data_IF_707017952987
#
_entry.id   IF_707017952987
#
_cell.length_a   1.000
_cell.length_b   1.000
_cell.length_c   1.000
_cell.angle_alpha   90.00
_cell.angle_beta   90.00
_cell.angle_gamma   90.00
#
_symmetry.space_group_name_H-M   'P 1'
#
loop_
_entity.id
_entity.type
_entity.pdbx_description
1 polymer ?
#
# COMPACT_ATOMS: atom_id res chain seq x y z
N UNK A 1 11.33 -69.42 -28.12
CA UNK A 1 12.07 -68.94 -29.63
C UNK A 1 11.16 -67.39 -28.58
N UNK A 2 11.99 -66.08 -28.42
CA UNK A 2 11.75 -65.09 -28.10
C UNK A 2 12.92 -64.08 -28.55
N UNK A 3 12.42 -63.39 -29.60
CA UNK A 3 13.68 -62.76 -30.67
C UNK A 3 13.91 -60.99 -29.12
N UNK A 4 15.32 -61.77 -29.06
CA UNK A 4 16.14 -60.15 -28.48
C UNK A 4 16.20 -59.19 -29.09
N UNK A 5 16.10 -58.03 -28.64
CA UNK A 5 16.51 -56.62 -29.70
C UNK A 5 17.51 -56.04 -28.68
N UNK A 6 18.58 -55.72 -29.31
CA UNK A 6 19.56 -55.28 -28.72
C UNK A 6 19.62 -54.01 -29.14
N UNK A 7 19.73 -52.46 -28.64
CA UNK A 7 20.40 -51.62 -29.12
C UNK A 7 21.75 -50.82 -29.34
N UNK A 8 22.17 -50.34 -30.01
CA UNK A 8 23.61 -49.50 -29.95
C UNK A 8 23.77 -48.51 -29.14
N UNK A 9 25.25 -48.95 -28.55
CA UNK A 9 26.20 -47.44 -28.20
C UNK A 9 27.41 -47.53 -29.55
N UNK A 10 27.40 -46.54 -29.59
CA UNK A 10 28.30 -45.15 -28.36
C UNK A 10 28.68 -44.51 -29.66
N UNK A 11 28.82 -42.74 -29.54
CA UNK A 11 29.78 -42.37 -29.68
C UNK A 11 29.97 -40.60 -28.88
N UNK A 12 30.45 -39.92 -29.01
CA UNK A 12 29.71 -38.45 -28.44
C UNK A 12 30.79 -37.13 -28.72
N UNK A 13 30.22 -35.92 -28.53
CA UNK A 13 31.21 -34.37 -28.79
C UNK A 13 29.78 -34.15 -29.65
N UNK A 14 29.82 -32.06 -29.42
CA UNK A 14 30.46 -31.42 -29.08
C UNK A 14 29.59 -30.72 -27.66
N UNK A 15 29.88 -30.07 -26.97
CA UNK A 15 29.26 -29.03 -26.02
C UNK A 15 29.27 -27.81 -26.89
N UNK A 16 28.51 -27.10 -26.46
CA UNK A 16 28.24 -25.69 -27.29
C UNK A 16 27.37 -24.69 -26.28
N UNK A 17 28.26 -23.99 -25.38
CA UNK A 17 27.23 -22.38 -24.84
C UNK A 17 29.06 -21.97 -24.57
N UNK A 18 28.92 -20.34 -24.46
CA UNK A 18 27.69 -19.60 -24.85
C UNK A 18 28.63 -18.33 -25.46
N UNK A 19 27.84 -17.29 -26.64
CA UNK A 19 28.57 -16.41 -27.30
C UNK A 19 28.36 -15.27 -26.99
N UNK A 20 28.31 -14.88 -25.95
CA UNK A 20 28.23 -13.55 -25.17
C UNK A 20 28.87 -12.30 -26.05
N UNK A 21 28.82 -12.02 -27.53
CA UNK A 21 29.57 -10.89 -27.82
C UNK A 21 28.84 -10.55 -29.23
N UNK A 22 27.44 -10.11 -28.68
CA UNK A 22 26.49 -9.12 -29.57
C UNK A 22 25.68 -7.68 -28.92
N UNK A 23 25.86 -7.45 -27.50
CA UNK A 23 25.25 -6.34 -27.24
C UNK A 23 25.42 -4.84 -26.77
N UNK A 24 26.70 -4.97 -27.15
CA UNK A 24 27.62 -3.73 -27.00
C UNK A 24 27.67 -2.23 -28.32
N UNK A 25 27.73 -2.94 -29.72
CA UNK A 25 27.12 -2.47 -31.08
C UNK A 25 25.88 -1.88 -31.27
N UNK A 26 25.44 -1.46 -30.64
CA UNK A 26 23.99 -0.56 -31.02
C UNK A 26 23.58 0.85 -29.61
N UNK A 27 24.94 1.00 -29.80
CA UNK A 27 24.17 2.69 -29.06
C UNK A 27 25.65 3.41 -29.52
N UNK A 28 25.74 3.60 -30.61
CA UNK A 28 26.70 4.18 -31.37
C UNK A 28 25.73 5.34 -32.78
N UNK A 29 25.87 6.63 -31.97
CA UNK A 29 25.26 7.36 -33.21
C UNK A 29 23.87 8.10 -33.23
N UNK A 30 23.37 8.36 -32.47
CA UNK A 30 22.72 9.50 -32.04
C UNK A 30 21.81 10.50 -31.32
N UNK A 31 23.62 11.01 -31.20
CA UNK A 31 23.48 12.85 -30.38
C UNK A 31 23.75 13.57 -31.40
N UNK A 32 23.53 14.26 -31.58
CA UNK A 32 23.58 16.33 -32.54
C UNK A 32 23.67 16.84 -31.15
N UNK A 33 25.90 16.95 -31.05
CA UNK A 33 25.98 18.28 -30.02
C UNK A 33 24.84 19.84 -30.50
N UNK A 34 24.56 20.34 -30.23
CA UNK A 34 24.53 21.65 -30.38
C UNK A 34 23.81 22.44 -28.98
N UNK A 35 24.32 22.73 -28.12
CA UNK A 35 23.80 23.82 -27.04
C UNK A 35 23.88 25.19 -27.28
N UNK A 36 22.37 26.08 -27.58
CA UNK A 36 21.98 26.90 -27.67
C UNK A 36 22.87 28.26 -26.38
N UNK A 37 22.95 29.17 -26.60
CA UNK A 37 23.80 30.13 -25.43
C UNK A 37 22.55 30.46 -24.66
N UNK A 38 23.27 30.24 -23.41
CA UNK A 38 22.24 30.45 -21.65
C UNK A 38 21.54 31.89 -21.99
N UNK A 39 20.42 32.08 -22.12
CA UNK A 39 19.66 33.46 -21.89
C UNK A 39 19.26 33.32 -20.76
N UNK A 40 19.34 34.24 -19.78
CA UNK A 40 19.36 34.68 -18.44
C UNK A 40 17.85 34.82 -18.48
N UNK A 41 16.94 34.49 -18.47
CA UNK A 41 15.51 34.64 -17.90
C UNK A 41 15.79 34.36 -16.33
N UNK A 42 15.01 35.07 -15.37
CA UNK A 42 14.66 34.92 -14.02
C UNK A 42 13.22 34.49 -13.89
N UNK A 43 13.27 33.10 -13.89
CA UNK A 43 11.92 32.22 -13.55
C UNK A 43 12.40 32.35 -11.99
N UNK A 44 11.33 32.92 -11.59
CA UNK A 44 10.51 32.69 -10.02
C UNK A 44 10.80 31.44 -9.98
N UNK A 45 11.74 31.02 -9.02
CA UNK A 45 12.13 29.61 -8.64
C UNK A 45 10.44 29.17 -7.68
N UNK A 46 9.98 28.52 -8.06
CA UNK A 46 8.71 28.33 -7.21
C UNK A 46 9.14 26.74 -6.60
N UNK A 47 9.15 27.59 -5.00
CA UNK A 47 10.25 26.53 -4.16
C UNK A 47 9.22 25.31 -4.63
N UNK A 48 10.20 24.20 -4.63
CA UNK A 48 10.35 22.26 -5.09
C UNK A 48 9.14 22.09 -3.58
N UNK A 49 8.16 21.87 -3.61
CA UNK A 49 7.01 21.57 -2.76
C UNK A 49 8.25 20.26 -2.03
N UNK A 50 8.17 20.52 -0.72
CA UNK A 50 9.22 19.04 0.21
C UNK A 50 8.09 17.91 -0.01
N UNK A 51 8.55 16.93 -0.81
CA UNK A 51 8.04 15.73 -0.58
C UNK A 51 7.52 15.04 0.14
N UNK A 52 8.16 15.47 1.38
CA UNK A 52 7.50 14.61 2.83
C UNK A 52 6.51 15.55 3.30
N UNK A 53 5.95 16.60 2.71
CA UNK A 53 4.52 17.70 3.51
C UNK A 53 3.40 16.69 3.65
N UNK A 54 3.20 16.06 2.82
CA UNK A 54 1.57 15.31 2.73
C UNK A 54 1.78 13.18 2.83
N UNK A 55 1.12 12.53 3.21
CA UNK A 55 0.92 11.30 3.35
C UNK A 55 0.05 10.98 2.23
N UNK A 56 0.00 10.70 1.80
CA UNK A 56 -1.61 9.66 1.15
C UNK A 56 -2.20 8.34 1.49
N UNK A 57 -2.85 8.39 1.99
CA UNK A 57 -4.00 7.32 2.80
C UNK A 57 -5.26 6.76 1.80
N UNK A 58 -5.44 5.36 1.89
CA UNK A 58 -5.71 4.56 0.81
C UNK A 58 -7.08 3.88 1.75
N UNK A 59 -8.62 3.86 1.39
CA UNK A 59 -9.16 2.71 1.75
C UNK A 59 -10.36 2.26 1.12
N UNK A 60 -10.32 0.82 0.87
CA UNK A 60 -11.03 0.27 0.08
C UNK A 60 -12.89 0.62 0.60
N UNK A 61 -13.62 1.26 -0.22
CA UNK A 61 -15.03 1.32 0.66
C UNK A 61 -16.21 0.55 -0.35
N UNK A 62 -17.97 0.11 0.92
CA UNK A 62 -18.98 0.27 -0.58
C UNK A 62 -19.17 1.43 -1.35
N UNK A 63 -20.01 0.91 -2.35
CA UNK A 63 -20.16 2.39 -2.75
C UNK A 63 -21.29 3.54 -2.07
N UNK A 64 -22.15 2.98 -0.41
CA UNK A 64 -22.79 3.41 0.34
C UNK A 64 -21.77 4.37 1.10
N UNK A 65 -20.47 4.14 1.37
CA UNK A 65 -19.64 4.89 1.75
C UNK A 65 -19.11 6.02 1.15
N UNK A 66 -19.26 5.77 -0.06
CA UNK A 66 -18.37 7.00 -0.98
C UNK A 66 -18.18 8.75 -0.93
N UNK A 67 -19.27 9.03 -0.64
CA UNK A 67 -19.40 10.11 -0.06
C UNK A 67 -18.41 10.88 0.90
N UNK A 68 -17.98 10.25 1.63
CA UNK A 68 -17.72 10.27 3.33
C UNK A 68 -16.60 9.02 3.86
N UNK A 69 -15.35 8.72 2.70
CA UNK A 69 -14.73 7.58 3.07
C UNK A 69 -14.38 7.14 3.99
N UNK A 70 -13.72 8.55 4.64
CA UNK A 70 -12.60 8.59 5.79
C UNK A 70 -13.44 8.77 7.05
N UNK A 71 -14.90 9.18 6.89
CA UNK A 71 -15.60 10.04 8.22
C UNK A 71 -16.64 9.25 8.66
N UNK A 72 -16.57 7.62 8.06
CA UNK A 72 -17.61 6.36 8.92
C UNK A 72 -16.42 5.43 9.64
N UNK A 73 -16.07 5.70 10.80
CA UNK A 73 -15.79 4.71 11.47
C UNK A 73 -16.59 3.72 11.91
N UNK A 74 -16.30 2.65 11.88
CA UNK A 74 -17.25 1.32 12.44
C UNK A 74 -16.51 1.30 13.71
N UNK A 75 -17.53 1.27 14.76
CA UNK A 75 -17.70 1.38 16.04
C UNK A 75 -17.41 -0.26 16.45
N UNK A 76 -17.40 -1.16 15.46
CA UNK A 76 -17.17 -2.63 15.47
C UNK A 76 -16.01 -3.34 15.82
N UNK A 77 -14.99 -2.58 16.70
CA UNK A 77 -13.39 -2.86 16.59
C UNK A 77 -12.75 -3.62 15.74
N UNK A 78 -11.51 -3.34 15.98
CA UNK A 78 -10.67 -4.56 15.16
C UNK A 78 -9.57 -4.89 15.95
N UNK A 79 -7.94 -5.01 15.42
CA UNK A 79 -6.98 -5.06 16.26
C UNK A 79 -6.41 -4.17 16.69
N UNK A 80 -6.34 -3.22 16.33
CA UNK A 80 -6.02 -2.12 17.15
C UNK A 80 -7.05 -1.21 18.15
N UNK A 81 -8.16 -1.32 17.94
CA UNK A 81 -9.58 -0.73 18.81
C UNK A 81 -10.25 -2.12 19.16
N UNK A 82 -10.81 -1.37 20.33
CA UNK A 82 -12.10 -2.27 20.81
C UNK A 82 -13.67 -1.56 20.19
N UNK A 83 -14.19 -2.48 20.77
CA UNK A 83 -15.90 -2.73 20.25
C UNK A 83 -16.39 -1.14 20.94
N UNK A 84 -17.30 -0.36 20.08
CA UNK A 84 -17.40 1.18 20.73
C UNK A 84 -16.29 2.22 20.50
N UNK A 85 -15.54 1.63 20.24
CA UNK A 85 -14.26 2.86 20.08
C UNK A 85 -14.21 3.40 18.32
N UNK A 86 -14.71 4.40 18.22
CA UNK A 86 -14.57 5.19 16.69
C UNK A 86 -13.00 5.68 16.04
N UNK A 87 -12.77 4.76 15.05
CA UNK A 87 -11.76 4.84 14.70
C UNK A 87 -11.57 4.07 13.00
N UNK A 88 -11.02 5.05 12.05
CA UNK A 88 -11.21 4.69 10.54
C UNK A 88 -9.78 3.80 10.16
N UNK A 89 -10.24 2.38 9.52
CA UNK A 89 -8.56 2.07 9.49
C UNK A 89 -8.63 2.07 7.70
N UNK A 90 -7.10 2.69 7.20
CA UNK A 90 -6.70 2.78 6.03
C UNK A 90 -5.45 2.33 6.04
N UNK A 91 -4.65 2.17 4.81
CA UNK A 91 -3.37 1.91 4.69
C UNK A 91 -2.60 2.71 3.91
N UNK A 92 -1.07 2.82 3.84
CA UNK A 92 -0.65 4.11 3.18
C UNK A 92 0.10 3.76 2.19
N UNK A 93 -0.86 2.59 1.18
CA UNK A 93 -0.21 2.20 0.00
C UNK A 93 -2.04 1.60 -0.26
N UNK A 94 -1.88 1.98 -1.95
CA UNK A 94 -3.26 1.44 -2.68
C UNK A 94 -3.37 0.13 -2.18
N UNK A 95 -2.07 -1.18 -2.77
CA UNK A 95 -2.02 -2.67 -2.54
C UNK A 95 -2.11 -2.88 -0.81
N UNK A 96 -1.59 -2.32 -0.16
CA UNK A 96 -1.87 -2.71 1.22
C UNK A 96 -3.76 -2.38 1.43
N UNK A 97 -3.90 -1.51 1.28
CA UNK A 97 -5.96 -1.12 1.23
C UNK A 97 -6.71 -2.40 0.69
N UNK A 98 -6.24 -2.78 -0.87
CA UNK A 98 -6.80 -3.74 -1.14
C UNK A 98 -6.90 -5.22 -0.48
N UNK A 99 -5.41 -5.47 0.01
CA UNK A 99 -4.98 -6.68 0.81
C UNK A 99 -5.90 -7.01 1.96
N UNK A 100 -6.18 -5.91 3.09
CA UNK A 100 -6.80 -5.72 3.99
C UNK A 100 -8.26 -5.96 3.62
N UNK A 101 -8.54 -5.12 3.17
CA UNK A 101 -10.00 -5.39 2.44
C UNK A 101 -10.10 -6.74 2.26
N UNK A 102 -9.06 -7.66 1.84
CA UNK A 102 -9.17 -8.87 1.01
C UNK A 102 -9.48 -10.03 2.21
N UNK A 103 -8.40 -9.62 3.02
CA UNK A 103 -8.46 -10.63 4.20
C UNK A 103 -9.21 -10.69 5.57
N UNK A 104 -9.88 -9.46 5.12
CA UNK A 104 -11.49 -9.29 6.26
C UNK A 104 -12.15 -9.81 4.94
N UNK A 105 -12.35 -9.92 4.09
CA UNK A 105 -13.93 -10.13 3.40
C UNK A 105 -14.24 -11.41 3.98
N UNK A 106 -15.61 -11.40 4.40
CA UNK A 106 -16.21 -12.33 4.87
C UNK A 106 -17.30 -12.89 3.39
N UNK A 107 -17.56 -14.10 2.71
CA UNK A 107 -18.52 -14.57 1.55
C UNK A 107 -18.23 -14.26 0.32
N UNK A 108 -19.13 -13.63 -0.71
CA UNK A 108 -18.46 -13.46 -1.83
C UNK A 108 -18.14 -11.57 -1.77
N UNK A 109 -17.18 -11.88 -3.02
CA UNK A 109 -16.66 -10.60 -3.43
C UNK A 109 -17.98 -9.32 -3.93
N UNK A 110 -18.21 -8.32 -3.16
CA UNK A 110 -19.11 -7.24 -3.34
C UNK A 110 -18.41 -6.86 -5.35
N UNK A 111 -19.65 -6.76 -5.18
CA UNK A 111 -19.95 -6.54 -6.91
C UNK A 111 -19.95 -4.79 -7.33
N UNK A 112 -19.44 -4.12 -6.58
CA UNK A 112 -19.01 -2.50 -6.81
C UNK A 112 -17.87 -2.68 -6.04
N UNK A 113 -16.92 -1.83 -5.83
CA UNK A 113 -16.33 -1.49 -4.60
C UNK A 113 -15.46 0.13 -5.26
N UNK A 114 -15.34 0.45 -4.41
CA UNK A 114 -14.42 2.01 -4.17
C UNK A 114 -12.99 2.15 -3.91
N UNK A 115 -11.92 2.69 -4.43
CA UNK A 115 -10.98 3.11 -4.23
C UNK A 115 -10.79 4.07 -3.44
N UNK A 116 -10.82 4.81 -2.40
CA UNK A 116 -10.59 6.17 -1.86
C UNK A 116 -9.17 6.58 -1.32
N UNK A 117 -9.04 8.05 -2.20
CA UNK A 117 -7.47 7.94 -2.11
C UNK A 117 -7.38 9.25 -1.18
N UNK A 118 -7.47 9.62 -0.15
CA UNK A 118 -6.99 10.46 0.46
C UNK A 118 -5.22 11.34 1.25
N UNK A 119 -5.28 12.98 1.39
CA UNK A 119 -4.02 13.11 1.90
C UNK A 119 -3.90 13.46 3.34
N UNK A 120 -3.26 13.90 3.51
CA UNK A 120 -3.17 14.64 5.11
C UNK A 120 -1.70 15.33 5.37
N UNK A 121 -1.76 16.20 5.91
CA UNK A 121 -0.31 16.56 6.26
C UNK A 121 0.34 15.70 7.24
N UNK A 122 1.87 15.18 6.81
CA UNK A 122 2.55 14.57 7.47
C UNK A 122 2.70 14.28 9.03
N UNK A 123 2.85 15.93 9.70
CA UNK A 123 3.09 15.80 10.95
C UNK A 123 1.75 15.87 11.89
N UNK A 124 0.69 15.83 10.98
CA UNK A 124 -0.58 14.70 11.44
C UNK A 124 -0.52 13.22 11.70
N UNK A 125 0.70 12.73 11.49
CA UNK A 125 0.28 11.17 10.94
C UNK A 125 1.77 10.98 12.33
N UNK A 126 1.16 10.20 13.59
CA UNK A 126 2.00 9.75 14.51
C UNK A 126 2.34 8.27 14.46
N UNK A 127 3.82 7.71 14.83
CA UNK A 127 4.08 6.21 14.31
C UNK A 127 3.34 5.72 16.25
N UNK A 128 3.17 4.56 15.73
CA UNK A 128 2.39 3.66 17.13
C UNK A 128 4.21 3.62 17.72
N UNK A 129 4.22 4.53 19.05
CA UNK A 129 6.00 4.49 20.01
C UNK A 129 6.11 2.97 20.72
N UNK A 130 5.33 2.13 21.18
CA UNK A 130 5.93 0.35 21.26
C UNK A 130 4.78 -0.06 21.13
N UNK A 131 5.12 -1.10 20.15
CA UNK A 131 4.60 -2.74 19.38
C UNK A 131 4.03 -3.18 21.04
N UNK A 132 2.89 -3.61 20.97
CA UNK A 132 2.99 -4.43 22.22
C UNK A 132 2.64 -6.45 21.31
N UNK A 133 3.00 -6.98 22.81
CA UNK A 133 3.54 -8.47 22.34
C UNK A 133 2.14 -9.16 21.86
N UNK A 134 3.12 -9.57 20.56
CA UNK A 134 2.16 -10.52 19.49
C UNK A 134 0.83 -9.80 18.85
N UNK A 135 0.89 -8.17 18.92
CA UNK A 135 0.20 -7.36 17.63
C UNK A 135 0.20 -7.83 16.62
N UNK A 136 0.87 -8.64 15.78
CA UNK A 136 0.29 -9.37 15.06
C UNK A 136 -0.42 -10.73 14.85
N UNK A 137 -0.63 -11.33 15.93
CA UNK A 137 -1.41 -12.37 16.06
C UNK A 137 -2.74 -12.62 16.00
N UNK A 138 -3.35 -13.55 15.66
CA UNK A 138 -4.47 -13.99 16.36
C UNK A 138 -4.55 -14.86 17.30
N UNK A 139 -6.11 -15.20 18.23
CA UNK A 139 -6.95 -13.96 18.49
C UNK A 139 -6.39 -12.68 18.54
N UNK A 140 -6.92 -11.26 18.11
CA UNK A 140 -6.84 -10.34 18.76
C UNK A 140 -6.56 -10.34 19.98
N UNK A 141 -5.30 -9.59 20.49
CA UNK A 141 -4.94 -8.98 22.03
C UNK A 141 -5.71 -8.40 22.77
N UNK A 142 -6.09 -8.38 23.77
CA UNK A 142 -6.68 -6.98 24.63
C UNK A 142 -5.91 -6.09 24.78
N UNK A 143 -4.01 -6.28 25.02
CA UNK A 143 -3.31 -5.15 25.23
C UNK A 143 -2.77 -4.27 23.89
N UNK A 144 -3.18 -4.61 22.08
CA UNK A 144 -3.20 -4.35 21.28
C UNK A 144 -4.17 -3.34 21.19
N UNK A 145 -5.39 -3.74 21.26
CA UNK A 145 -6.25 -3.31 21.97
C UNK A 145 -6.83 -1.64 22.30
N UNK A 146 -5.92 -2.09 23.56
CA UNK A 146 -5.87 -1.00 24.44
C UNK A 146 -5.05 0.50 23.91
N UNK A 147 -3.85 -0.05 23.49
CA UNK A 147 -2.99 1.06 22.55
C UNK A 147 -3.49 1.68 21.60
N UNK A 148 -4.74 1.09 20.53
CA UNK A 148 -5.12 2.17 19.71
C UNK A 148 -6.67 2.92 20.63
N UNK A 149 -7.31 2.15 21.61
CA UNK A 149 -8.16 2.91 22.48
C UNK A 149 -7.53 4.28 23.24
N UNK A 150 -6.20 3.93 23.83
CA UNK A 150 -5.67 5.06 24.36
C UNK A 150 -5.44 6.15 23.40
N UNK A 151 -5.20 6.19 22.43
CA UNK A 151 -4.85 6.66 21.64
C UNK A 151 -6.32 7.70 21.09
N UNK A 152 -7.36 6.64 20.81
CA UNK A 152 -8.23 7.80 20.40
C UNK A 152 -8.09 8.27 21.28
N UNK A 153 -8.76 8.26 22.68
CA UNK A 153 -9.38 8.59 23.53
C UNK A 153 -8.36 9.62 23.86
N UNK A 154 -6.79 9.91 24.42
CA UNK A 154 -6.21 10.66 24.55
C UNK A 154 -5.84 12.17 23.40
N UNK A 155 -6.52 11.49 22.56
CA UNK A 155 -7.07 12.56 20.87
C UNK A 155 -5.42 13.28 20.66
N UNK A 156 -4.44 12.11 20.63
CA UNK A 156 -3.07 12.61 20.44
C UNK A 156 -2.26 12.86 18.85
N UNK A 157 -3.21 12.51 17.95
CA UNK A 157 -2.83 12.65 16.64
C UNK A 157 -4.42 12.50 15.83
N UNK A 158 -4.07 13.31 14.51
CA UNK A 158 -5.51 12.80 13.74
C UNK A 158 -5.32 11.36 13.35
N UNK A 159 -4.07 10.67 12.85
CA UNK A 159 -3.90 9.96 12.46
C UNK A 159 -2.57 8.74 13.41
N UNK A 160 -2.76 7.39 13.76
CA UNK A 160 -1.79 6.61 14.10
C UNK A 160 -0.90 5.41 13.14
N UNK A 161 0.00 5.77 13.01
CA UNK A 161 0.78 4.89 11.85
C UNK A 161 0.90 3.65 12.54
N UNK A 162 0.69 2.38 12.21
CA UNK A 162 0.74 1.17 12.45
C UNK A 162 1.11 0.38 11.87
N UNK A 163 2.12 -1.16 11.81
CA UNK A 163 2.25 -1.89 10.89
C UNK A 163 1.16 -2.57 10.75
N UNK A 164 1.49 -3.20 9.04
CA UNK A 164 0.19 -3.66 8.71
C UNK A 164 1.00 -5.49 9.30
N UNK A 165 -0.59 -6.10 9.85
CA UNK A 165 0.30 -7.65 10.06
C UNK A 165 0.06 -8.52 9.21
N UNK A 166 -0.37 -8.61 7.87
CA UNK A 166 -0.35 -9.16 6.62
C UNK A 166 0.55 -9.04 5.60
N UNK A 167 1.67 -7.67 5.64
CA UNK A 167 2.95 -7.50 5.09
C UNK A 167 3.76 -6.57 5.97
N UNK A 168 5.08 -6.69 6.71
CA UNK A 168 5.25 -6.24 7.85
C UNK A 168 6.45 -5.17 7.37
N UNK A 169 6.73 -5.07 6.02
CA UNK A 169 6.74 -3.91 5.10
C UNK A 169 6.14 -2.70 4.71
N UNK A 170 4.74 -3.09 4.88
CA UNK A 170 3.85 -2.09 4.98
C UNK A 170 3.19 -1.46 5.99
N UNK A 171 2.76 -0.21 5.85
CA UNK A 171 1.97 0.47 6.82
C UNK A 171 0.75 0.89 7.01
N UNK A 172 0.04 0.72 7.79
CA UNK A 172 -1.44 1.65 8.17
C UNK A 172 -1.69 2.01 8.98
N UNK A 173 -3.00 2.86 9.14
CA UNK A 173 -3.39 4.16 9.59
C UNK A 173 -4.29 3.82 10.08
N UNK A 174 -4.64 4.27 11.30
CA UNK A 174 -5.82 4.42 11.74
C UNK A 174 -6.13 6.62 11.85
N UNK A 175 -7.40 6.46 11.58
CA UNK A 175 -7.70 7.67 12.14
C UNK A 175 -9.11 8.41 12.98
N UNK A 176 -8.70 9.07 13.52
CA UNK A 176 -9.54 9.34 14.57
C UNK A 176 -10.42 10.74 14.18
N UNK A 177 -11.77 10.20 13.97
CA UNK A 177 -12.58 11.39 12.98
C UNK A 177 -13.68 12.46 14.28
N UNK A 178 -12.80 12.17 15.53
CA UNK A 178 -13.52 12.96 16.41
C UNK A 178 -11.90 13.85 17.01
N UNK A 179 -10.67 14.33 16.29
CA UNK A 179 -9.90 14.94 16.69
C UNK A 179 -10.20 16.28 15.96
N UNK A 180 -9.83 17.12 16.24
CA UNK A 180 -10.09 18.52 16.21
C UNK A 180 -9.58 18.70 14.45
N UNK A 181 -8.57 18.72 14.35
CA UNK A 181 -7.33 19.01 12.98
C UNK A 181 -7.81 17.62 12.09
N UNK A 182 -8.97 16.80 12.23
CA UNK A 182 -9.34 15.73 11.42
C UNK A 182 -9.62 16.64 10.16
N UNK A 183 -9.92 17.66 9.88
CA UNK A 183 -10.57 18.38 8.73
C UNK A 183 -9.68 19.01 7.71
N UNK A 184 -8.15 18.49 8.24
CA UNK A 184 -6.74 18.48 6.99
C UNK A 184 -6.42 17.17 6.35
N UNK A 185 -7.33 16.26 7.03
CA UNK A 185 -7.72 15.40 5.70
C UNK A 185 -8.43 15.75 4.68
N UNK A 186 -7.82 15.57 3.09
CA UNK A 186 -8.63 16.32 2.30
C UNK A 186 -9.17 14.97 1.17
N UNK A 187 -10.07 14.44 0.90
CA UNK A 187 -10.30 13.23 0.02
C UNK A 187 -9.92 13.75 -1.53
N UNK A 188 -9.12 13.32 -2.29
CA UNK A 188 -8.37 13.41 -3.60
C UNK A 188 -9.38 12.82 -4.65
N UNK A 189 -9.83 11.55 -4.36
CA UNK A 189 -10.79 10.80 -5.18
C UNK A 189 -11.05 9.32 -4.82
N UNK A 190 -12.18 8.88 -5.25
CA UNK A 190 -13.20 8.05 -5.00
C UNK A 190 -13.71 7.28 -6.14
N UNK A 191 -12.68 6.11 -6.98
CA UNK A 191 -12.91 5.68 -8.07
C UNK A 191 -13.00 4.49 -7.92
N UNK A 192 -13.72 3.84 -9.25
CA UNK A 192 -14.21 2.41 -9.40
C UNK A 192 -13.18 1.74 -8.73
N UNK A 193 -12.96 0.58 -8.08
CA UNK A 193 -11.96 -0.27 -7.63
C UNK A 193 -12.72 -1.82 -8.10
N UNK A 194 -11.68 -2.43 -9.67
CA UNK A 194 -11.83 -3.31 -10.45
C UNK A 194 -10.81 -4.45 -9.80
N UNK A 195 -11.45 -5.21 -9.09
CA UNK A 195 -10.54 -6.31 -8.44
C UNK A 195 -10.12 -7.76 -9.84
N UNK A 196 -8.89 -7.91 -10.26
CA UNK A 196 -8.69 -8.52 -11.41
C UNK A 196 -9.00 -10.11 -11.12
N UNK A 197 -9.10 -10.72 -12.18
CA UNK A 197 -9.78 -11.97 -11.81
C UNK A 197 -8.43 -13.18 -11.78
N UNK A 198 -7.41 -12.29 -11.44
CA UNK A 198 -5.90 -13.36 -10.77
C UNK A 198 -6.15 -13.79 -9.41
N UNK A 199 -6.62 -12.38 -9.14
CA UNK A 199 -6.98 -12.48 -7.48
C UNK A 199 -7.31 -12.91 -7.04
N UNK A 200 -7.42 -14.44 -6.47
CA UNK A 200 -8.08 -15.57 -6.02
C UNK A 200 -8.18 -14.93 -4.38
N UNK A 201 -9.24 -15.19 -3.92
CA UNK A 201 -9.76 -15.16 -2.60
C UNK A 201 -10.62 -16.04 -1.98
#
# INVERSE_FOLDING_TARGET
>A
MNPTSTPPRESPLKAVEPDERRLDDQVEGTFPASDPLSATASATATQAENPHRYVTVYRVVSPDDADAPFSRGAGRGGRWTSQGVQAVYASLSPAGAVLEFLAHLEGPTPRALRLAVGTLPAECVHPLAQLPDGWDQRPYRDAVRRAGDAWVRENTSVALQVPSALVPRERNVLLNVAHPDFCRLELLSCDALHLDERVRI
#
